data_IF_881009520084
#
_entry.id   IF_881009520084
#
_cell.length_a   1.000
_cell.length_b   1.000
_cell.length_c   1.000
_cell.angle_alpha   90.00
_cell.angle_beta   90.00
_cell.angle_gamma   90.00
#
_symmetry.space_group_name_H-M   'P 1'
#
loop_
_entity.id
_entity.type
_entity.pdbx_description
1 polymer ?
#
# COMPACT_ATOMS: atom_id res chain seq x y z
N UNK A 1 8.39 10.29 -2.08
CA UNK A 1 7.60 9.10 -2.48
C UNK A 1 6.45 9.85 -3.21
N UNK A 2 6.56 9.55 -4.28
CA UNK A 2 5.29 10.05 -5.47
C UNK A 2 4.03 9.20 -4.82
N UNK A 3 3.24 9.80 -4.52
CA UNK A 3 1.48 8.74 -4.34
C UNK A 3 0.90 8.32 -5.47
N UNK A 4 1.63 7.63 -6.76
CA UNK A 4 0.66 7.20 -7.98
C UNK A 4 -0.10 5.86 -7.87
N UNK A 5 -1.34 6.13 -7.81
CA UNK A 5 -2.04 4.92 -7.12
C UNK A 5 -3.27 4.31 -8.22
N UNK A 6 -3.10 2.97 -8.24
CA UNK A 6 -3.59 2.55 -9.29
C UNK A 6 -4.44 1.47 -8.77
N UNK A 7 -5.77 1.96 -8.84
CA UNK A 7 -6.80 0.94 -7.84
C UNK A 7 -7.09 -0.07 -8.20
N UNK A 8 -7.33 -1.34 -7.86
CA UNK A 8 -7.31 -2.26 -8.37
C UNK A 8 -8.83 -2.85 -9.33
N UNK A 9 -9.89 -2.20 -8.79
CA UNK A 9 -10.97 -2.06 -9.31
C UNK A 9 -10.78 -1.59 -10.83
N UNK A 10 -9.72 -1.26 -11.27
CA UNK A 10 -10.14 -0.84 -12.27
C UNK A 10 -9.32 -1.75 -13.75
N UNK A 11 -9.17 -2.97 -12.92
CA UNK A 11 -8.79 -4.17 -13.74
C UNK A 11 -10.26 -5.01 -14.08
N UNK A 12 -11.38 -4.87 -13.73
CA UNK A 12 -12.68 -5.04 -13.60
C UNK A 12 -13.72 -3.62 -14.36
N UNK A 13 -12.65 -2.89 -14.44
CA UNK A 13 -13.83 -1.61 -14.90
C UNK A 13 -13.83 -1.80 -16.95
N UNK A 14 -14.78 -1.59 -17.34
CA UNK A 14 -14.88 -1.61 -18.74
C UNK A 14 -14.06 -0.26 -19.27
N UNK A 15 -14.38 0.42 -19.51
CA UNK A 15 -13.41 1.95 -19.48
C UNK A 15 -12.09 1.56 -19.26
N UNK A 16 -11.32 1.20 -18.86
CA UNK A 16 -10.06 0.06 -18.75
C UNK A 16 -9.96 -0.59 -19.32
N UNK A 17 -10.54 -1.54 -18.97
CA UNK A 17 -10.57 -2.87 -20.01
C UNK A 17 -10.38 -2.64 -21.68
N UNK A 18 -11.46 -1.38 -22.25
CA UNK A 18 -11.10 -0.89 -23.28
C UNK A 18 -10.13 -0.34 -23.90
N UNK A 19 -8.93 0.04 -23.00
CA UNK A 19 -7.67 1.02 -23.30
C UNK A 19 -7.25 0.14 -24.21
N UNK A 20 -6.40 0.85 -24.67
CA UNK A 20 -5.20 -0.12 -25.56
C UNK A 20 -3.73 0.42 -24.64
N UNK A 21 -2.60 -0.79 -25.15
CA UNK A 21 -1.78 -0.27 -23.80
C UNK A 21 -1.08 1.32 -24.48
N UNK A 22 -1.15 1.58 -25.39
CA UNK A 22 -0.62 3.23 -25.28
C UNK A 22 -0.81 3.81 -24.50
N UNK A 23 -2.78 4.16 -24.31
CA UNK A 23 -3.81 4.89 -23.93
C UNK A 23 -3.70 4.20 -22.44
N UNK A 24 -3.33 3.21 -21.59
CA UNK A 24 -2.99 2.85 -20.36
C UNK A 24 -1.43 3.27 -19.90
N UNK A 25 -0.61 3.15 -20.60
CA UNK A 25 0.45 3.83 -20.55
C UNK A 25 0.86 5.55 -20.27
N UNK A 26 -0.02 6.11 -20.87
CA UNK A 26 0.08 7.49 -21.19
C UNK A 26 -0.85 7.97 -19.89
N UNK A 27 -2.11 7.56 -19.83
CA UNK A 27 -2.74 7.73 -18.63
C UNK A 27 -1.74 7.32 -17.33
N UNK A 28 -1.43 5.75 -16.80
CA UNK A 28 -0.93 5.70 -15.89
C UNK A 28 0.72 6.62 -15.61
N UNK A 29 1.00 7.09 -16.86
CA UNK A 29 2.64 7.80 -16.20
C UNK A 29 1.65 9.29 -16.12
N UNK A 30 0.48 10.06 -16.42
CA UNK A 30 0.36 11.20 -16.30
C UNK A 30 -0.58 11.02 -14.94
N UNK A 31 -0.96 9.87 -14.17
CA UNK A 31 -0.89 10.11 -12.73
C UNK A 31 0.54 10.34 -11.78
N UNK A 32 1.40 9.43 -12.75
CA UNK A 32 2.68 9.93 -11.99
C UNK A 32 3.21 11.07 -11.83
N UNK A 33 3.36 11.38 -13.15
CA UNK A 33 3.52 12.85 -13.58
C UNK A 33 3.05 13.82 -12.38
N UNK A 34 1.50 13.84 -12.71
CA UNK A 34 0.62 15.04 -11.87
C UNK A 34 0.88 14.92 -9.89
N UNK A 35 1.12 13.55 -9.60
CA UNK A 35 1.15 13.14 -8.16
C UNK A 35 2.96 13.55 -7.79
N UNK A 36 3.86 14.05 -8.91
CA UNK A 36 4.90 14.71 -8.22
C UNK A 36 5.25 16.45 -8.38
N UNK A 37 4.15 16.67 -9.24
CA UNK A 37 4.10 17.69 -10.24
C UNK A 37 3.26 18.33 -8.63
N UNK A 38 2.10 17.56 -7.83
CA UNK A 38 1.32 18.73 -6.99
C UNK A 38 0.06 18.87 -8.33
N UNK A 39 0.02 18.65 -8.96
CA UNK A 39 -1.23 19.42 -10.21
C UNK A 39 -2.45 18.79 -9.79
N UNK A 40 -3.05 17.75 -8.80
CA UNK A 40 -4.21 17.86 -8.64
C UNK A 40 -4.79 17.00 -9.69
N UNK A 41 -4.14 16.31 -10.53
CA UNK A 41 -4.12 15.65 -11.87
C UNK A 41 -4.76 16.95 -13.22
N UNK A 42 -4.04 17.76 -12.96
CA UNK A 42 -4.35 18.93 -14.21
C UNK A 42 -2.87 18.36 -14.89
N UNK A 43 -2.71 18.73 -16.08
CA UNK A 43 -2.05 18.06 -17.30
C UNK A 43 -1.73 19.33 -18.27
N UNK A 44 -1.36 20.35 -18.40
CA UNK A 44 -0.74 20.80 -19.94
C UNK A 44 -0.31 19.93 -20.67
N UNK A 45 -0.94 20.89 -21.67
CA UNK A 45 -1.00 20.01 -23.36
C UNK A 45 0.63 20.16 -23.45
N UNK A 46 1.67 20.62 -23.12
CA UNK A 46 3.04 20.77 -23.21
C UNK A 46 3.79 19.77 -22.35
N UNK A 47 3.06 19.11 -21.63
CA UNK A 47 3.57 17.98 -21.22
C UNK A 47 3.40 16.12 -21.31
N UNK A 48 2.38 16.86 -22.81
CA UNK A 48 2.20 15.25 -23.21
C UNK A 48 3.15 14.66 -24.08
N UNK A 49 4.17 15.07 -24.50
CA UNK A 49 5.28 14.61 -24.53
C UNK A 49 6.30 13.67 -23.65
N UNK A 50 5.98 13.68 -22.54
CA UNK A 50 6.60 13.54 -21.33
C UNK A 50 5.73 11.78 -20.92
N UNK A 51 4.75 11.99 -21.43
CA UNK A 51 3.73 10.85 -20.90
C UNK A 51 3.95 9.30 -21.11
N UNK A 52 4.50 9.55 -22.59
CA UNK A 52 4.89 8.53 -23.55
C UNK A 52 6.67 8.68 -23.93
N UNK A 53 7.11 7.22 -24.09
CA UNK A 53 8.50 7.71 -24.83
C UNK A 53 8.46 8.14 -26.04
N UNK A 54 7.63 8.05 -26.78
CA UNK A 54 7.64 8.62 -28.07
C UNK A 54 6.79 9.56 -28.37
N UNK A 55 6.11 10.20 -26.95
CA UNK A 55 5.65 11.34 -26.66
C UNK A 55 4.02 11.21 -27.08
N UNK A 56 3.20 11.53 -25.71
CA UNK A 56 1.97 11.70 -26.09
C UNK A 56 1.24 12.73 -27.32
N UNK A 57 0.34 12.09 -27.67
CA UNK A 57 -0.29 12.74 -28.48
C UNK A 57 -1.75 13.71 -28.46
N UNK A 58 -1.72 14.49 -28.95
CA UNK A 58 -3.10 15.52 -28.72
C UNK A 58 -4.48 14.20 -28.68
N UNK A 59 -4.49 13.61 -29.62
CA UNK A 59 -5.41 12.84 -30.10
C UNK A 59 -5.14 11.13 -29.09
N UNK A 60 -4.07 11.18 -28.52
CA UNK A 60 -4.19 9.88 -26.85
C UNK A 60 -4.47 10.44 -26.33
N UNK A 61 -4.66 12.17 -25.82
CA UNK A 61 -5.53 12.65 -24.75
C UNK A 61 -7.25 12.71 -25.45
N UNK A 62 -7.26 12.84 -26.44
CA UNK A 62 -8.82 13.33 -26.55
C UNK A 62 -9.29 11.98 -26.43
N UNK A 63 -8.74 10.56 -26.63
CA UNK A 63 -9.54 9.86 -26.81
C UNK A 63 -9.48 9.08 -25.41
N UNK A 64 -8.61 9.63 -23.85
CA UNK A 64 -9.14 9.38 -22.92
C UNK A 64 -10.16 9.91 -22.40
N UNK A 65 -10.41 11.98 -23.13
CA UNK A 65 -11.11 12.54 -22.48
C UNK A 65 -12.84 11.82 -23.11
N UNK A 66 -12.76 11.23 -24.18
CA UNK A 66 -13.98 10.18 -24.79
C UNK A 66 -14.61 9.82 -23.83
N UNK A 67 -13.71 9.19 -23.13
CA UNK A 67 -13.89 7.51 -22.56
C UNK A 67 -14.05 8.26 -20.94
N UNK A 68 -14.35 9.77 -20.47
CA UNK A 68 -14.92 10.14 -19.35
C UNK A 68 -13.41 9.75 -18.27
N UNK A 69 -12.14 9.37 -19.01
CA UNK A 69 -11.31 9.17 -17.77
C UNK A 69 -10.24 10.45 -17.72
N UNK A 70 -11.07 11.21 -18.55
CA UNK A 70 -9.73 12.49 -18.42
C UNK A 70 -11.17 13.79 -18.95
N UNK A 71 -10.79 14.89 -18.70
CA UNK A 71 -11.69 16.08 -18.75
C UNK A 71 -10.48 17.20 -19.63
N UNK A 72 -11.50 17.67 -20.68
CA UNK A 72 -10.91 18.60 -21.28
C UNK A 72 -10.76 20.07 -20.67
N UNK A 73 -9.45 20.48 -20.24
CA UNK A 73 -9.53 21.84 -18.93
C UNK A 73 -8.68 22.93 -20.09
N UNK A 74 -9.32 24.40 -19.98
CA UNK A 74 -8.60 25.72 -20.47
C UNK A 74 -7.50 24.79 -21.78
N UNK A 75 -6.45 25.02 -21.61
CA UNK A 75 -5.39 24.24 -22.07
C UNK A 75 -4.28 23.30 -21.98
N UNK A 76 -4.88 22.67 -21.52
CA UNK A 76 -4.51 21.38 -21.16
C UNK A 76 -5.56 19.91 -20.79
N UNK A 77 -5.69 19.58 -19.99
CA UNK A 77 -6.60 18.13 -19.28
C UNK A 77 -6.43 17.80 -17.98
N UNK A 78 -7.35 17.20 -17.55
CA UNK A 78 -7.20 17.29 -16.28
C UNK A 78 -7.74 14.86 -16.04
N UNK A 79 -6.78 14.62 -15.00
CA UNK A 79 -7.44 13.00 -15.14
C UNK A 79 -9.22 13.74 -13.81
N UNK A 80 -9.97 12.70 -14.64
CA UNK A 80 -11.12 12.56 -14.00
C UNK A 80 -11.00 11.97 -12.44
N UNK A 81 -12.11 12.17 -11.74
CA UNK A 81 -11.91 11.55 -10.13
C UNK A 81 -10.45 11.43 -9.50
N UNK A 82 -10.09 12.59 -9.71
CA UNK A 82 -8.67 12.46 -9.20
C UNK A 82 -8.68 12.47 -7.12
N UNK A 83 -9.48 12.96 -6.57
CA UNK A 83 -10.05 13.32 -5.57
C UNK A 83 -10.14 11.86 -4.76
N UNK A 84 -11.12 10.93 -5.12
CA UNK A 84 -11.15 9.38 -5.34
C UNK A 84 -10.58 8.57 -5.40
N UNK A 85 -9.32 8.65 -6.32
CA UNK A 85 -8.28 8.04 -6.61
C UNK A 85 -6.50 8.14 -5.74
N UNK A 86 -6.50 9.21 -5.83
CA UNK A 86 -5.00 9.83 -5.70
C UNK A 86 -5.42 10.80 -4.50
N UNK A 87 -4.16 11.05 -3.89
CA UNK A 87 -3.64 12.22 -2.63
C UNK A 87 -4.06 13.38 -3.11
N UNK A 88 -4.73 14.56 -2.49
CA UNK A 88 -4.49 15.96 -3.13
C UNK A 88 -2.96 16.09 -2.98
N UNK A 89 -2.47 17.38 -3.44
CA UNK A 89 -1.53 18.03 -3.20
C UNK A 89 -1.24 18.69 -1.78
N UNK A 90 -2.61 19.05 -1.33
CA UNK A 90 -2.84 19.67 -0.13
C UNK A 90 -2.56 19.11 0.86
N UNK A 91 -3.31 17.59 0.91
CA UNK A 91 -2.99 16.81 1.98
C UNK A 91 -1.74 16.18 2.03
N UNK A 92 -1.39 16.31 0.92
CA UNK A 92 -0.04 15.58 1.09
C UNK A 92 0.96 16.51 1.85
N UNK A 93 1.19 17.82 1.44
CA UNK A 93 1.81 18.76 2.13
C UNK A 93 1.40 18.97 3.92
N UNK A 94 0.66 18.70 3.96
CA UNK A 94 0.06 18.42 5.47
C UNK A 94 0.34 17.39 6.25
N UNK A 95 0.28 16.20 5.69
CA UNK A 95 0.78 15.18 6.03
C UNK A 95 2.44 15.35 6.48
N UNK A 96 3.29 15.66 5.48
CA UNK A 96 4.83 16.42 5.27
C UNK A 96 4.82 17.29 6.52
N UNK A 97 4.47 18.15 6.87
CA UNK A 97 4.29 18.79 7.74
C UNK A 97 4.13 18.39 8.86
N UNK A 98 3.05 17.42 9.58
CA UNK A 98 2.93 16.63 10.79
C UNK A 98 4.25 15.67 11.04
N UNK A 99 4.46 14.70 9.64
CA UNK A 99 5.31 14.16 9.87
C UNK A 99 7.10 14.99 10.05
N UNK A 100 7.44 16.09 9.59
CA UNK A 100 8.68 16.78 10.23
C UNK A 100 8.36 17.19 11.61
N UNK A 101 6.92 17.45 12.41
CA UNK A 101 6.62 17.92 13.33
C UNK A 101 7.31 16.68 14.20
N UNK A 102 6.49 15.66 13.98
CA UNK A 102 6.51 14.31 15.00
C UNK A 102 7.96 13.88 14.96
N UNK A 103 8.61 13.99 14.01
CA UNK A 103 10.14 14.00 13.88
C UNK A 103 11.17 14.90 15.07
N UNK A 104 10.87 16.46 14.39
CA UNK A 104 11.12 17.15 15.42
C UNK A 104 10.85 16.91 17.12
N UNK A 105 9.71 16.56 17.74
CA UNK A 105 8.90 16.26 18.91
C UNK A 105 9.98 14.99 19.05
N UNK A 106 9.96 14.20 18.37
CA UNK A 106 11.08 12.64 18.93
C UNK A 106 12.27 13.09 19.52
N UNK A 107 13.59 13.92 18.45
CA UNK A 107 14.58 14.24 18.54
C UNK A 107 14.51 15.17 19.81
N UNK A 108 13.96 16.31 20.16
CA UNK A 108 13.82 17.09 21.29
C UNK A 108 13.46 16.31 22.18
N UNK A 109 12.83 14.28 22.48
CA UNK A 109 12.73 13.64 23.92
C UNK A 109 13.74 12.69 23.97
N UNK A 110 14.83 12.61 22.78
CA UNK A 110 15.81 11.49 22.82
C UNK A 110 16.84 12.50 24.19
N UNK A 111 17.38 12.41 25.02
CA UNK A 111 18.45 12.39 25.83
C UNK A 111 19.44 12.60 25.04
N UNK A 112 20.11 13.46 24.80
CA UNK A 112 21.80 13.22 24.64
C UNK A 112 22.54 12.06 25.32
N UNK A 113 22.81 10.49 25.63
CA UNK A 113 23.25 9.89 26.22
C UNK A 113 24.79 10.27 25.89
N UNK A 114 25.25 11.36 25.87
CA UNK A 114 26.45 11.95 26.09
C UNK A 114 27.69 10.74 26.71
N UNK A 115 27.53 9.63 26.45
CA UNK A 115 28.50 8.99 27.29
C UNK A 115 29.15 7.85 26.01
N UNK A 116 29.44 7.89 25.15
CA UNK A 116 29.95 7.09 23.60
C UNK A 116 31.16 7.94 23.31
N UNK A 117 32.12 7.80 24.56
CA UNK A 117 34.10 8.31 23.76
C UNK A 117 33.99 6.66 22.77
N UNK A 118 34.05 6.67 22.11
CA UNK A 118 34.79 5.66 21.06
C UNK A 118 35.89 6.03 20.26
N UNK A 119 36.72 6.99 20.64
CA UNK A 119 38.13 7.11 20.33
C UNK A 119 38.65 5.69 19.37
N UNK A 120 38.96 6.06 18.21
CA UNK A 120 39.10 4.78 17.67
C UNK A 120 39.83 5.67 16.52
N UNK A 121 41.02 6.78 16.82
CA UNK A 121 42.08 6.57 15.95
C UNK A 121 42.92 5.29 15.40
N UNK A 122 42.69 4.78 14.60
CA UNK A 122 43.48 3.89 13.63
C UNK A 122 43.62 3.98 11.71
N UNK A 123 44.44 5.01 11.79
CA UNK A 123 45.20 4.14 10.66
C UNK A 123 45.90 3.37 9.72
N UNK A 124 45.47 2.76 8.79
CA UNK A 124 46.31 1.98 7.70
C UNK A 124 46.13 0.61 8.10
N UNK A 125 47.00 0.25 6.94
CA UNK A 125 46.32 -0.13 5.58
C UNK A 125 46.19 -1.04 4.64
N UNK A 126 46.09 -1.46 3.65
CA UNK A 126 45.49 -2.82 2.60
C UNK A 126 46.58 -3.91 2.84
N UNK A 127 46.63 -5.00 2.84
CA UNK A 127 47.00 -6.08 2.18
C UNK A 127 46.37 -7.54 2.78
N UNK A 128 46.51 -8.14 2.01
CA UNK A 128 45.74 -9.42 2.56
C UNK A 128 46.72 -10.59 2.80
N UNK A 129 45.59 -11.34 3.82
CA UNK A 129 46.22 -12.71 3.47
C UNK A 129 45.20 -13.83 4.71
N UNK A 130 45.44 -14.90 3.86
CA UNK A 130 44.21 -15.90 4.12
C UNK A 130 44.74 -16.10 5.23
N UNK A 131 43.40 -16.70 6.27
CA UNK A 131 44.00 -17.77 6.85
C UNK A 131 43.01 -18.35 7.53
N UNK A 132 42.36 -19.91 6.83
CA UNK A 132 42.27 -21.01 7.54
C UNK A 132 42.12 -20.81 9.07
N UNK A 133 41.14 -21.22 9.92
CA UNK A 133 41.47 -21.94 11.12
C UNK A 133 40.22 -21.93 12.00
N UNK A 134 39.40 -23.14 12.28
CA UNK A 134 38.88 -23.26 13.33
C UNK A 134 38.53 -22.94 14.21
N UNK A 135 37.28 -23.26 14.41
CA UNK A 135 36.30 -23.74 15.86
C UNK A 135 36.47 -23.34 16.67
N UNK A 136 35.71 -22.51 17.59
CA UNK A 136 35.18 -21.98 18.93
C UNK A 136 34.77 -22.59 19.71
N UNK A 137 34.52 -23.96 20.99
CA UNK A 137 34.09 -24.34 21.72
C UNK A 137 33.24 -24.03 22.68
N UNK A 138 32.82 -24.72 23.31
CA UNK A 138 31.53 -23.65 24.26
C UNK A 138 32.38 -23.14 25.87
N UNK A 139 31.06 -22.09 25.84
CA UNK A 139 31.05 -21.92 27.39
C UNK A 139 29.41 -21.78 27.90
N UNK A 140 30.05 -23.21 29.05
CA UNK A 140 28.65 -23.11 29.81
C UNK A 140 28.87 -22.27 30.94
N UNK A 141 27.85 -21.81 31.40
CA UNK A 141 27.47 -21.93 33.29
C UNK A 141 26.36 -20.60 33.22
N UNK A 142 25.60 -21.56 34.15
CA UNK A 142 25.03 -21.98 35.80
C UNK A 142 23.85 -21.01 35.31
N UNK A 143 22.78 -20.70 36.00
CA UNK A 143 21.83 -21.40 36.90
C UNK A 143 21.93 -20.58 38.39
N UNK A 144 20.65 -20.15 38.57
CA UNK A 144 20.30 -19.39 39.67
C UNK A 144 19.22 -19.22 39.70
N UNK A 145 18.57 -19.92 40.10
CA UNK A 145 16.57 -19.97 40.40
C UNK A 145 16.42 -18.58 41.64
N UNK A 146 15.19 -17.90 41.95
CA UNK A 146 15.16 -17.71 42.84
C UNK A 146 13.64 -16.81 42.61
N UNK A 147 12.74 -17.99 42.66
CA UNK A 147 11.53 -17.84 43.13
C UNK A 147 10.94 -16.67 43.98
N UNK A 148 9.89 -15.61 43.07
CA UNK A 148 9.09 -14.96 44.16
C UNK A 148 7.91 -14.87 43.60
N UNK A 149 6.95 -15.59 44.28
CA UNK A 149 5.89 -15.21 44.25
C UNK A 149 5.23 -14.37 44.83
N UNK A 150 4.03 -13.25 43.81
CA UNK A 150 3.20 -12.80 44.24
C UNK A 150 2.33 -12.73 43.23
N UNK A 151 0.89 -13.23 44.02
CA UNK A 151 -0.17 -12.96 43.44
C UNK A 151 -0.46 -11.55 43.85
N UNK A 152 -1.16 -10.87 42.17
CA UNK A 152 -2.06 -9.91 42.37
C UNK A 152 -2.75 -10.47 41.11
N UNK A 153 -4.52 -10.80 41.02
CA UNK A 153 -4.87 -10.47 39.78
C UNK A 153 -5.02 -9.20 39.13
N UNK A 154 -5.67 -9.30 37.46
CA UNK A 154 -6.31 -8.36 36.97
C UNK A 154 -5.21 -7.92 35.78
N UNK A 155 -4.49 -8.01 35.15
CA UNK A 155 -4.96 -7.45 33.31
C UNK A 155 -5.38 -8.49 32.59
N UNK A 156 -6.50 -8.53 32.26
CA UNK A 156 -6.90 -9.65 31.07
C UNK A 156 -6.09 -9.28 29.49
N UNK A 157 -5.33 -9.72 29.62
CA UNK A 157 -5.23 -8.74 27.43
C UNK A 157 -5.40 -10.46 27.14
N UNK A 158 -5.94 -10.49 26.24
CA UNK A 158 -6.81 -11.56 24.83
C UNK A 158 -5.07 -12.34 24.66
N UNK A 159 -4.88 -13.38 24.88
CA UNK A 159 -4.21 -14.20 24.95
C UNK A 159 -3.97 -14.24 22.95
N UNK A 160 -3.02 -13.59 22.35
CA UNK A 160 -3.14 -13.56 21.07
C UNK A 160 -3.18 -14.98 20.49
N UNK A 161 -4.58 -15.63 20.02
CA UNK A 161 -5.25 -16.77 19.45
C UNK A 161 -3.31 -17.04 18.29
N UNK A 162 -3.14 -18.60 18.50
CA UNK A 162 -1.80 -18.73 17.45
C UNK A 162 -2.35 -19.31 16.29
N UNK A 163 -1.58 -18.57 15.67
CA UNK A 163 -2.03 -18.90 13.69
C UNK A 163 -2.47 -20.56 13.84
N UNK A 164 -2.54 -21.29 14.44
CA UNK A 164 -3.11 -22.52 14.27
C UNK A 164 -4.55 -22.98 14.85
N UNK A 165 -4.58 -22.00 15.30
CA UNK A 165 -5.85 -21.85 16.50
C UNK A 165 -7.35 -21.21 15.79
N UNK A 166 -6.55 -20.45 14.92
CA UNK A 166 -7.30 -19.28 13.77
C UNK A 166 -8.06 -20.62 12.97
N UNK A 167 -6.92 -21.13 12.09
CA UNK A 167 -7.10 -22.24 11.21
C UNK A 167 -8.01 -22.83 11.02
N UNK A 168 -8.09 -23.71 12.53
CA UNK A 168 -9.03 -24.49 13.18
C UNK A 168 -10.58 -23.67 13.19
N UNK A 169 -10.36 -22.73 13.58
CA UNK A 169 -12.01 -21.93 13.77
C UNK A 169 -12.14 -21.17 12.20
N UNK A 170 -11.17 -21.28 11.32
CA UNK A 170 -12.03 -20.81 9.89
C UNK A 170 -12.42 -22.04 9.70
N UNK A 171 -12.05 -23.18 9.75
CA UNK A 171 -12.20 -24.96 8.98
C UNK A 171 -13.75 -24.53 9.48
N UNK A 172 -13.75 -25.04 11.04
CA UNK A 172 -15.25 -25.09 11.61
C UNK A 172 -16.39 -23.90 11.36
N UNK A 173 -16.37 -23.01 10.94
CA UNK A 173 -17.04 -22.19 10.32
C UNK A 173 -17.53 -22.55 8.93
N UNK A 174 -16.20 -23.16 8.12
CA UNK A 174 -16.80 -23.35 6.79
C UNK A 174 -18.01 -24.82 6.88
N UNK A 175 -17.65 -25.76 7.80
CA UNK A 175 -18.37 -26.89 7.68
C UNK A 175 -19.64 -26.46 8.44
N UNK A 176 -20.16 -25.48 9.11
CA UNK A 176 -21.31 -25.03 10.15
C UNK A 176 -21.93 -24.37 8.73
N UNK A 177 -21.63 -23.92 7.23
CA UNK A 177 -22.19 -23.42 6.20
C UNK A 177 -22.52 -23.64 5.34
N UNK A 178 -21.72 -24.77 5.26
CA UNK A 178 -22.35 -26.42 4.13
C UNK A 178 -23.08 -27.08 4.77
N UNK A 179 -23.00 -27.23 5.81
CA UNK A 179 -24.52 -28.40 6.94
C UNK A 179 -26.27 -27.00 6.08
N UNK A 180 -25.53 -26.14 6.02
CA UNK A 180 -26.90 -25.07 5.89
C UNK A 180 -27.46 -24.56 5.07
N UNK A 181 -26.87 -25.60 3.65
CA UNK A 181 -27.33 -25.30 2.82
C UNK A 181 -28.44 -26.51 1.90
N UNK A 182 -28.08 -27.45 2.32
CA UNK A 182 -29.09 -28.58 2.09
C UNK A 182 -30.96 -28.59 2.83
N UNK A 183 -31.48 -27.17 2.87
CA UNK A 183 -32.35 -27.26 3.13
C UNK A 183 -33.53 -26.99 1.74
N UNK A 184 -34.16 -27.83 1.26
CA UNK A 184 -34.81 -27.96 0.13
C UNK A 184 -35.97 -26.90 -0.35
N UNK A 185 -35.65 -25.71 -1.43
CA UNK A 185 -36.51 -24.71 -1.30
C UNK A 185 -38.12 -25.32 -1.81
N UNK A 186 -39.22 -24.12 -1.23
CA UNK A 186 -40.48 -24.34 -1.42
C UNK A 186 -40.70 -23.56 -3.02
N UNK A 187 -41.42 -24.63 -4.01
CA UNK A 187 -42.24 -24.65 -5.10
C UNK A 187 -42.96 -23.34 -4.99
N UNK A 188 -42.00 -22.41 -5.67
CA UNK A 188 -43.19 -21.13 -5.50
C UNK A 188 -43.85 -21.42 -7.26
N UNK A 189 -44.71 -21.54 -7.27
CA UNK A 189 -45.62 -21.38 -8.75
C UNK A 189 -46.57 -20.34 -9.32
N UNK A 190 -45.35 -19.92 -10.23
CA UNK A 190 -46.03 -18.71 -10.89
C UNK A 190 -46.51 -18.68 -11.88
N UNK A 191 -47.83 -17.82 -11.66
CA UNK A 191 -49.19 -17.70 -13.03
C UNK A 191 -48.37 -17.16 -14.16
N UNK A 192 -48.89 -18.48 -14.76
CA UNK A 192 -48.73 -17.73 -16.44
C UNK A 192 -49.48 -17.02 -17.11
N UNK A 193 -49.04 -15.92 -17.42
CA UNK A 193 -50.22 -14.68 -17.59
C UNK A 193 -50.34 -14.37 -19.23
N UNK A 194 -51.92 -15.22 -19.27
CA UNK A 194 -53.00 -15.33 -20.91
C UNK A 194 -52.40 -13.87 -21.52
N UNK A 195 -51.80 -14.28 -23.15
CA UNK A 195 -52.01 -13.01 -24.10
C UNK A 195 -53.08 -13.24 -24.94
N UNK A 196 -53.95 -12.10 -24.88
CA UNK A 196 -54.74 -12.06 -25.84
C UNK A 196 -54.39 -11.69 -27.37
N UNK A 197 -55.05 -12.14 -27.91
CA UNK A 197 -55.19 -12.39 -29.66
C UNK A 197 -55.25 -11.72 -30.47
#
# INVERSE_FOLDING_TARGET
MTDARLPGRWLTDPDFDALTDRLWRVHSSALMWSAEQGTDGMIPRRTLRLLHPEGAHPADADALVERGLWEAEGEGYRVSEWDRTQSLAADMERKRELDRDRKRRQRAKEPVTRDGMRDGTRESPRLGEERLGEARPGQAKRSGDSETVRTSARDSTPRREGPDERMRRLLATADAMEATAHSPAPAIDWPVREVPA
#
